data_IF_226550311151
#
_entry.id   IF_226550311151
#
_cell.length_a   1.000
_cell.length_b   1.000
_cell.length_c   1.000
_cell.angle_alpha   90.00
_cell.angle_beta   90.00
_cell.angle_gamma   90.00
#
_symmetry.space_group_name_H-M   'P 1'
#
loop_
_entity.id
_entity.type
_entity.pdbx_description
1 polymer ?
#
# COMPACT_ATOMS: atom_id res chain seq x y z
N UNK A 1 -18.91 -25.77 -5.28
CA UNK A 1 -19.47 -26.86 -4.11
C UNK A 1 -18.06 -27.83 -4.63
N UNK A 2 -17.39 -28.65 -4.04
CA UNK A 2 -16.58 -29.34 -4.61
C UNK A 2 -16.84 -30.65 -3.62
N UNK A 3 -16.81 -32.02 -3.90
CA UNK A 3 -16.62 -33.19 -2.85
C UNK A 3 -14.98 -32.61 -2.43
N UNK A 4 -14.85 -33.85 -1.08
CA UNK A 4 -13.54 -33.65 -0.38
C UNK A 4 -12.38 -34.40 -1.24
N UNK A 5 -13.33 -35.34 -1.95
CA UNK A 5 -12.02 -36.27 -3.31
C UNK A 5 -11.59 -35.88 -4.04
N UNK A 6 -12.71 -34.62 -4.40
CA UNK A 6 -12.70 -33.66 -6.08
C UNK A 6 -12.25 -32.25 -5.14
N UNK A 7 -10.72 -32.03 -4.93
CA UNK A 7 -10.85 -30.64 -4.54
C UNK A 7 -10.20 -30.06 -5.82
N UNK A 8 -9.86 -29.18 -6.26
CA UNK A 8 -9.12 -28.02 -7.20
C UNK A 8 -8.00 -27.95 -6.51
N UNK A 9 -6.62 -28.11 -7.15
CA UNK A 9 -5.78 -27.36 -7.28
C UNK A 9 -5.46 -25.93 -6.81
N UNK A 10 -5.29 -25.06 -5.97
CA UNK A 10 -5.43 -23.32 -5.67
C UNK A 10 -3.69 -22.92 -5.94
N UNK A 11 -4.41 -21.68 -6.60
CA UNK A 11 -2.70 -21.45 -6.66
C UNK A 11 -2.46 -20.90 -5.51
N UNK A 12 -0.88 -20.77 -5.62
CA UNK A 12 0.00 -21.06 -4.25
C UNK A 12 -0.21 -19.09 -3.66
N UNK A 13 -0.39 -18.25 -4.39
CA UNK A 13 0.04 -16.86 -4.40
C UNK A 13 -1.26 -16.30 -4.27
N UNK A 14 -2.53 -16.78 -4.19
CA UNK A 14 -3.38 -16.29 -4.01
C UNK A 14 -4.49 -16.77 -2.69
N UNK A 15 -4.82 -15.33 -2.21
CA UNK A 15 -5.88 -15.71 -0.97
C UNK A 15 -7.23 -16.06 -1.40
N UNK A 16 -7.18 -17.79 -1.01
CA UNK A 16 -8.35 -18.55 -1.22
C UNK A 16 -9.30 -18.24 0.55
N UNK A 17 -10.43 -18.26 0.31
CA UNK A 17 -11.52 -18.64 1.29
C UNK A 17 -12.11 -19.74 0.89
N UNK A 18 -11.94 -20.74 1.98
CA UNK A 18 -12.58 -22.05 1.99
C UNK A 18 -13.35 -22.35 3.16
N UNK A 19 -14.32 -22.86 2.71
CA UNK A 19 -15.79 -22.73 3.41
C UNK A 19 -16.37 -24.82 3.47
N UNK A 20 -16.37 -25.12 4.75
CA UNK A 20 -16.78 -26.38 4.84
C UNK A 20 -18.72 -26.44 5.05
N UNK A 21 -18.83 -27.42 3.76
CA UNK A 21 -20.52 -27.16 3.67
C UNK A 21 -20.74 -28.00 4.89
N UNK A 22 -21.40 -28.31 5.97
CA UNK A 22 -22.09 -28.45 7.18
C UNK A 22 -23.64 -29.45 6.92
N UNK A 23 -24.01 -28.82 6.72
CA UNK A 23 -25.36 -29.27 5.70
C UNK A 23 -26.12 -28.82 4.70
N UNK A 24 -27.16 -29.09 4.00
CA UNK A 24 -28.17 -27.92 3.10
C UNK A 24 -29.12 -28.41 3.29
N UNK A 25 -30.12 -27.40 3.89
CA UNK A 25 -31.56 -27.56 4.13
C UNK A 25 -32.86 -26.95 3.61
N UNK A 26 -33.91 -27.44 3.73
CA UNK A 26 -35.13 -26.49 2.94
C UNK A 26 -35.77 -26.04 4.59
N UNK A 27 -35.63 -24.99 4.27
CA UNK A 27 -36.29 -23.99 5.57
C UNK A 27 -38.17 -24.69 6.07
N UNK A 28 -38.54 -25.11 6.88
CA UNK A 28 -39.69 -25.41 6.96
C UNK A 28 -39.59 -25.73 8.75
N UNK A 29 -40.92 -25.34 9.33
CA UNK A 29 -41.32 -25.24 10.65
C UNK A 29 -40.47 -26.50 11.55
N UNK A 30 -40.61 -27.65 10.97
CA UNK A 30 -40.52 -29.13 11.50
C UNK A 30 -38.50 -29.56 11.59
N UNK A 31 -37.87 -28.44 10.73
CA UNK A 31 -36.89 -28.96 10.93
C UNK A 31 -35.75 -27.88 12.35
N UNK A 32 -36.47 -27.40 12.73
CA UNK A 32 -35.61 -26.56 13.81
C UNK A 32 -34.64 -27.63 14.59
N UNK A 33 -35.05 -28.87 15.25
CA UNK A 33 -33.62 -29.30 15.50
C UNK A 33 -32.82 -29.38 14.93
N UNK A 34 -32.73 -30.28 13.64
CA UNK A 34 -31.68 -30.44 12.48
C UNK A 34 -31.11 -29.34 12.59
N UNK A 35 -31.29 -28.31 12.26
CA UNK A 35 -30.73 -27.07 11.78
C UNK A 35 -29.93 -26.91 13.30
N UNK A 36 -30.39 -26.65 14.37
CA UNK A 36 -29.76 -26.81 15.76
C UNK A 36 -28.61 -27.66 16.04
N UNK A 37 -28.64 -28.87 15.15
CA UNK A 37 -27.31 -29.84 15.66
C UNK A 37 -26.41 -29.36 14.40
N UNK A 38 -27.09 -29.17 13.09
CA UNK A 38 -26.06 -28.39 12.12
C UNK A 38 -25.21 -26.78 12.65
N UNK A 39 -25.81 -26.39 13.09
CA UNK A 39 -25.35 -25.22 13.75
C UNK A 39 -24.11 -24.84 14.59
N UNK A 40 -24.80 -25.89 16.03
CA UNK A 40 -23.83 -26.56 16.68
C UNK A 40 -22.18 -27.20 16.74
N UNK A 41 -22.48 -28.22 15.79
CA UNK A 41 -21.33 -28.75 14.54
C UNK A 41 -20.21 -27.61 14.11
N UNK A 42 -21.51 -26.97 13.48
CA UNK A 42 -20.28 -25.71 12.79
C UNK A 42 -19.88 -25.17 13.81
N UNK A 43 -20.41 -24.51 14.60
CA UNK A 43 -19.72 -23.48 15.68
C UNK A 43 -18.23 -24.25 15.99
N UNK A 44 -18.50 -25.57 16.61
CA UNK A 44 -17.55 -26.49 17.04
C UNK A 44 -16.50 -26.56 16.15
N UNK A 45 -16.42 -27.25 14.41
CA UNK A 45 -15.48 -27.06 13.96
C UNK A 45 -15.05 -25.71 13.59
N UNK A 46 -15.67 -24.73 13.39
CA UNK A 46 -15.19 -23.34 12.95
C UNK A 46 -14.56 -22.49 14.05
N UNK A 47 -14.48 -23.32 15.48
CA UNK A 47 -14.28 -22.04 16.54
C UNK A 47 -15.15 -20.86 16.62
N UNK A 48 -16.27 -21.12 16.46
CA UNK A 48 -17.56 -20.37 16.98
C UNK A 48 -17.54 -18.93 15.65
N UNK A 49 -17.48 -19.95 14.54
CA UNK A 49 -18.13 -19.12 12.73
C UNK A 49 -18.92 -19.57 12.18
N UNK A 50 -19.99 -19.41 11.73
CA UNK A 50 -20.82 -19.61 10.65
C UNK A 50 -21.25 -18.89 9.45
N UNK A 51 -21.15 -19.22 8.62
CA UNK A 51 -21.94 -18.93 7.43
C UNK A 51 -23.18 -19.39 7.02
N UNK A 52 -24.35 -18.80 6.78
CA UNK A 52 -25.65 -19.27 6.04
C UNK A 52 -25.49 -18.52 4.78
N UNK A 53 -25.42 -19.40 3.75
CA UNK A 53 -25.68 -19.21 2.68
C UNK A 53 -26.96 -19.45 1.96
N UNK A 54 -27.59 -18.30 1.65
CA UNK A 54 -28.77 -18.52 1.10
C UNK A 54 -29.09 -18.97 -0.80
N UNK A 55 -29.12 -20.21 -1.21
CA UNK A 55 -29.06 -20.66 -2.25
C UNK A 55 -29.83 -19.74 -3.62
N UNK A 56 -31.06 -19.40 -2.97
CA UNK A 56 -31.91 -18.87 -3.84
C UNK A 56 -31.75 -16.88 -4.07
N UNK A 57 -31.21 -16.77 -3.15
CA UNK A 57 -30.72 -15.10 -3.39
C UNK A 57 -28.90 -14.77 -3.60
N UNK A 58 -28.43 -15.86 -3.35
CA UNK A 58 -26.68 -16.31 -3.22
C UNK A 58 -26.00 -15.47 -2.47
N UNK A 59 -26.78 -14.91 -1.36
CA UNK A 59 -26.52 -14.12 -0.27
C UNK A 59 -25.42 -14.98 0.95
N UNK A 60 -24.42 -14.70 1.23
CA UNK A 60 -23.88 -14.99 2.37
C UNK A 60 -24.16 -14.21 3.84
N UNK A 61 -24.41 -15.09 4.84
CA UNK A 61 -25.05 -14.35 5.66
C UNK A 61 -23.87 -14.99 7.00
N UNK A 62 -22.79 -14.21 7.98
CA UNK A 62 -22.06 -14.45 8.62
C UNK A 62 -22.36 -14.43 10.11
N UNK A 63 -22.34 -14.86 10.88
CA UNK A 63 -22.99 -15.33 12.39
C UNK A 63 -21.72 -15.52 13.15
N UNK A 64 -21.00 -15.26 14.06
CA UNK A 64 -20.36 -15.53 14.99
C UNK A 64 -20.72 -16.26 17.09
N UNK A 65 -20.86 -16.65 16.80
CA UNK A 65 -20.80 -16.70 18.60
C UNK A 65 -20.09 -15.97 19.64
N UNK A 66 -18.76 -15.60 18.86
CA UNK A 66 -17.85 -14.69 19.87
C UNK A 66 -17.74 -13.25 18.97
N UNK A 67 -18.28 -12.39 19.86
CA UNK A 67 -18.30 -10.48 19.34
C UNK A 67 -18.43 -10.53 17.74
N UNK A 68 -19.87 -10.69 17.42
CA UNK A 68 -20.28 -9.87 15.89
C UNK A 68 -20.60 -8.80 15.97
N UNK A 69 -21.31 -7.81 15.54
CA UNK A 69 -22.22 -7.07 15.13
C UNK A 69 -23.14 -6.81 13.91
N UNK A 70 -24.44 -7.40 15.11
CA UNK A 70 -25.73 -8.12 14.52
C UNK A 70 -25.91 -6.69 13.02
N UNK A 71 -25.33 -5.75 13.00
CA UNK A 71 -26.01 -4.53 12.04
C UNK A 71 -25.11 -4.38 10.80
N UNK A 72 -23.34 -4.64 11.08
CA UNK A 72 -22.52 -4.33 9.95
C UNK A 72 -21.77 -5.91 9.92
N UNK A 73 -22.58 -6.71 10.11
CA UNK A 73 -21.22 -8.33 10.42
C UNK A 73 -19.55 -8.10 10.88
N UNK A 74 -19.08 -7.12 11.50
CA UNK A 74 -18.21 -6.83 12.18
C UNK A 74 -17.78 -8.06 12.81
N UNK A 75 -16.83 -9.01 13.21
CA UNK A 75 -16.54 -9.30 13.56
C UNK A 75 -15.11 -9.21 14.53
N UNK A 76 -14.99 -8.82 15.70
CA UNK A 76 -13.78 -8.74 16.37
C UNK A 76 -13.10 -9.82 16.58
N UNK A 77 -12.13 -10.15 16.52
CA UNK A 77 -10.86 -11.46 16.97
C UNK A 77 -11.09 -11.76 18.56
N UNK A 78 -11.05 -12.76 19.02
CA UNK A 78 -10.92 -13.12 20.18
C UNK A 78 -10.42 -12.06 20.86
N UNK A 79 -10.52 -11.21 22.00
CA UNK A 79 -10.57 -9.80 22.86
C UNK A 79 -9.15 -10.23 23.63
N UNK A 80 -8.00 -10.79 23.25
CA UNK A 80 -7.12 -10.61 24.11
C UNK A 80 -6.19 -10.16 24.38
N UNK A 81 -5.23 -10.19 25.45
CA UNK A 81 -4.63 -8.67 25.82
C UNK A 81 -4.12 -8.24 25.20
N UNK A 82 -3.22 -8.54 23.93
CA UNK A 82 -2.38 -8.31 22.42
C UNK A 82 -2.97 -7.67 22.19
N UNK A 83 -4.80 -7.73 21.57
CA UNK A 83 -5.65 -6.45 20.92
C UNK A 83 -4.82 -4.69 21.33
N UNK A 84 -5.07 -4.72 22.95
CA UNK A 84 -4.61 -3.97 23.48
C UNK A 84 -3.49 -3.12 23.54
N UNK A 85 -2.61 -3.70 23.16
CA UNK A 85 -1.17 -3.52 23.11
C UNK A 85 -0.11 -2.59 21.66
N UNK A 86 -0.12 -1.45 21.66
CA UNK A 86 0.45 -0.76 20.73
C UNK A 86 1.86 -1.49 20.19
N UNK A 87 2.37 -2.29 21.06
CA UNK A 87 3.78 -2.79 20.79
C UNK A 87 3.11 -3.88 20.17
N UNK A 88 2.23 -4.41 19.72
CA UNK A 88 2.24 -5.98 19.31
C UNK A 88 1.35 -5.62 17.93
N UNK A 89 1.15 -6.16 16.87
CA UNK A 89 0.99 -6.20 15.13
C UNK A 89 -0.93 -5.75 15.22
N UNK A 90 -1.16 -7.03 16.08
CA UNK A 90 -3.08 -7.08 16.00
C UNK A 90 -3.54 -5.83 16.99
N UNK A 91 -2.42 -4.72 17.73
CA UNK A 91 -3.21 -4.22 18.33
C UNK A 91 -2.85 -2.81 17.95
N UNK A 92 -1.45 -2.97 17.34
CA UNK A 92 -0.97 -1.56 16.66
C UNK A 92 -2.18 -0.68 15.73
N UNK A 93 -1.63 0.74 15.99
CA UNK A 93 -2.59 1.43 14.80
C UNK A 93 -1.93 1.33 13.68
N UNK A 94 -2.33 0.88 12.09
CA UNK A 94 -2.22 0.50 11.28
C UNK A 94 -1.30 1.51 10.53
N UNK A 95 -1.89 2.81 11.09
CA UNK A 95 -1.51 3.79 10.24
C UNK A 95 0.17 4.62 10.63
N UNK A 96 0.47 3.85 11.72
CA UNK A 96 1.99 4.52 12.91
C UNK A 96 2.68 3.11 13.59
N UNK A 97 1.89 2.17 13.07
CA UNK A 97 2.62 0.61 13.50
C UNK A 97 2.92 0.86 15.16
N UNK A 98 1.93 1.98 15.87
CA UNK A 98 1.69 1.70 17.35
C UNK A 98 3.01 3.22 17.84
N UNK A 99 3.84 3.80 16.80
CA UNK A 99 4.68 4.62 17.52
C UNK A 99 3.90 6.41 17.89
N UNK A 100 2.60 6.29 17.58
CA UNK A 100 1.96 7.56 17.83
C UNK A 100 2.12 8.35 17.28
N UNK A 101 2.89 8.63 16.11
CA UNK A 101 3.62 9.73 15.30
C UNK A 101 3.95 8.85 13.67
N UNK A 102 4.29 9.98 12.70
CA UNK A 102 3.84 9.55 11.07
C UNK A 102 5.19 10.09 10.59
N UNK A 103 6.22 9.62 9.90
CA UNK A 103 7.20 10.47 9.39
C UNK A 103 6.72 10.29 7.79
N UNK A 104 7.12 11.76 7.49
CA UNK A 104 6.48 12.24 6.03
C UNK A 104 7.67 13.07 5.64
N UNK A 105 7.95 12.92 4.27
CA UNK A 105 8.96 14.13 3.56
C UNK A 105 7.77 15.06 3.46
N UNK A 106 8.23 16.32 3.59
CA UNK A 106 7.47 17.79 3.58
C UNK A 106 8.50 18.40 2.04
N UNK A 107 7.45 18.63 1.65
CA UNK A 107 7.60 19.43 0.14
C UNK A 107 8.69 20.57 0.38
N UNK A 108 9.08 21.26 1.36
CA UNK A 108 9.38 22.56 1.35
C UNK A 108 10.92 22.26 1.86
N UNK A 109 11.15 21.02 2.52
CA UNK A 109 12.24 20.67 3.31
C UNK A 109 13.30 19.96 1.90
N UNK A 110 12.36 19.21 0.73
CA UNK A 110 13.16 18.29 -0.41
C UNK A 110 12.95 19.46 -0.96
N UNK A 111 12.47 20.44 -1.31
CA UNK A 111 12.34 21.20 -2.06
C UNK A 111 13.50 22.29 -1.90
N UNK A 112 14.53 21.98 -1.58
CA UNK A 112 15.02 22.88 0.05
C UNK A 112 15.69 24.40 -0.98
N UNK A 113 15.87 24.37 -2.56
CA UNK A 113 16.10 25.95 -2.74
C UNK A 113 15.23 26.33 -3.87
N UNK A 114 13.98 26.67 -3.95
CA UNK A 114 12.82 26.71 -5.07
C UNK A 114 13.47 27.68 -5.93
N UNK A 115 14.21 28.52 -5.78
CA UNK A 115 14.90 29.63 -6.43
C UNK A 115 15.76 29.06 -7.87
N UNK A 116 16.23 28.10 -7.46
CA UNK A 116 17.40 27.21 -8.28
C UNK A 116 16.06 26.86 -9.12
N UNK A 117 17.14 26.34 -10.09
CA UNK A 117 16.72 25.80 -11.32
C UNK A 117 16.82 24.06 -11.07
N UNK A 118 16.08 22.92 -11.42
CA UNK A 118 16.21 21.75 -11.31
C UNK A 118 17.70 21.23 -11.59
N UNK A 119 18.42 21.78 -12.53
CA UNK A 119 19.77 21.50 -13.06
C UNK A 119 20.34 21.86 -12.26
N UNK A 120 20.51 22.89 -11.35
CA UNK A 120 20.91 23.68 -10.28
C UNK A 120 20.98 22.99 -9.34
N UNK A 121 19.77 22.28 -8.81
CA UNK A 121 19.93 21.65 -7.93
C UNK A 121 18.47 22.01 -6.66
N UNK A 122 17.72 23.06 -6.83
CA UNK A 122 16.77 22.82 -6.20
C UNK A 122 15.88 22.13 -5.72
N UNK A 123 16.21 20.43 -5.88
CA UNK A 123 16.23 19.38 -5.47
C UNK A 123 17.21 18.45 -4.88
N UNK A 124 18.38 18.47 -4.03
CA UNK A 124 19.57 17.74 -3.60
C UNK A 124 19.39 16.50 -4.10
N UNK A 125 20.45 16.30 -4.53
CA UNK A 125 20.52 14.83 -5.11
C UNK A 125 19.52 14.17 -6.61
N UNK A 126 19.00 15.33 -6.78
CA UNK A 126 18.31 15.41 -7.88
C UNK A 126 18.62 16.72 -9.18
N UNK A 127 19.79 16.79 -9.21
CA UNK A 127 20.86 17.29 -10.05
C UNK A 127 21.81 16.80 -11.04
N UNK A 128 22.49 18.09 -11.76
CA UNK A 128 23.52 17.73 -12.82
C UNK A 128 24.47 16.42 -12.43
N UNK A 129 24.72 16.48 -10.78
CA UNK A 129 25.92 15.60 -10.15
C UNK A 129 25.40 14.14 -9.99
N UNK A 130 23.94 14.12 -10.22
CA UNK A 130 23.87 12.78 -10.34
C UNK A 130 23.03 12.44 -11.52
N UNK A 131 23.55 11.85 -12.41
CA UNK A 131 23.70 11.57 -13.51
C UNK A 131 22.27 10.60 -14.10
N UNK A 132 21.67 9.80 -13.06
CA UNK A 132 20.70 8.75 -13.48
C UNK A 132 19.60 9.91 -13.23
N UNK A 133 19.36 10.87 -11.90
CA UNK A 133 18.13 11.12 -11.88
C UNK A 133 17.72 12.56 -12.87
N UNK A 134 18.98 13.01 -13.16
CA UNK A 134 19.24 14.27 -13.92
C UNK A 134 18.46 13.75 -15.26
N UNK A 135 18.41 12.41 -16.05
CA UNK A 135 18.44 12.06 -16.99
C UNK A 135 17.03 11.67 -16.83
N UNK A 136 16.37 11.46 -15.53
CA UNK A 136 14.86 11.48 -15.77
C UNK A 136 14.35 12.51 -15.39
N UNK A 137 15.05 13.45 -15.13
CA UNK A 137 14.09 15.07 -15.16
C UNK A 137 14.32 15.71 -16.31
N UNK A 138 15.27 15.17 -17.21
CA UNK A 138 15.46 15.66 -18.97
C UNK A 138 14.58 15.12 -19.21
N UNK A 139 13.90 13.61 -19.23
CA UNK A 139 13.10 13.00 -19.89
C UNK A 139 11.56 13.66 -19.39
N UNK A 140 11.63 14.15 -18.12
CA UNK A 140 10.25 14.64 -18.18
C UNK A 140 10.19 16.23 -18.61
N UNK A 141 11.70 17.01 -18.42
CA UNK A 141 11.16 17.90 -18.89
C UNK A 141 11.19 18.10 -20.72
N UNK A 142 11.57 17.22 -21.19
CA UNK A 142 10.84 16.44 -23.24
C UNK A 142 9.59 16.27 -23.30
N UNK A 143 9.07 15.31 -22.07
CA UNK A 143 7.78 15.14 -22.28
C UNK A 143 6.60 15.97 -22.13
N UNK A 144 7.07 16.89 -20.94
CA UNK A 144 5.74 18.29 -20.57
C UNK A 144 6.05 19.30 -21.13
N UNK A 145 7.48 19.27 -21.96
CA UNK A 145 7.36 20.74 -22.43
C UNK A 145 7.59 21.52 -21.68
N UNK A 146 9.01 21.50 -20.66
CA UNK A 146 9.33 22.11 -19.96
C UNK A 146 10.78 22.56 -19.49
N UNK A 147 11.40 23.87 -19.49
CA UNK A 147 12.39 24.02 -19.15
C UNK A 147 13.09 23.80 -17.72
N UNK A 148 14.09 22.79 -18.21
CA UNK A 148 14.95 22.55 -16.57
C UNK A 148 15.78 23.67 -16.14
N UNK A 149 16.47 24.73 -16.61
CA UNK A 149 16.72 25.42 -16.27
C UNK A 149 16.26 26.73 -15.53
N UNK A 150 14.85 26.60 -16.02
CA UNK A 150 13.90 27.58 -15.25
C UNK A 150 14.36 27.18 -13.28
N UNK A 151 13.87 28.36 -12.70
CA UNK A 151 13.87 27.80 -11.29
C UNK A 151 12.39 27.13 -10.89
N UNK A 152 12.48 26.43 -10.10
CA UNK A 152 11.29 25.20 -9.47
C UNK A 152 9.96 26.20 -9.41
N UNK A 153 10.98 27.54 -8.26
CA UNK A 153 9.29 28.15 -8.07
C UNK A 153 8.50 28.98 -9.49
N UNK A 154 9.50 29.42 -10.12
CA UNK A 154 8.73 29.61 -12.24
C UNK A 154 8.25 28.26 -12.89
N UNK A 155 7.88 27.48 -12.77
CA UNK A 155 7.58 26.35 -13.15
C UNK A 155 5.87 26.53 -12.68
N UNK A 156 4.97 25.93 -13.83
CA UNK A 156 4.01 25.52 -13.45
C UNK A 156 3.53 24.47 -12.53
N UNK A 157 3.00 25.14 -11.59
CA UNK A 157 2.05 24.33 -10.48
C UNK A 157 1.74 22.86 -10.84
N UNK A 158 1.29 22.51 -12.15
CA UNK A 158 0.81 21.28 -12.68
C UNK A 158 2.62 20.69 -12.35
N UNK A 159 3.16 21.05 -13.40
CA UNK A 159 4.27 20.50 -13.79
C UNK A 159 5.15 20.20 -11.92
N UNK A 160 5.19 21.23 -11.09
CA UNK A 160 5.76 21.37 -10.12
C UNK A 160 5.30 19.63 -8.94
N UNK A 161 3.87 19.53 -9.38
CA UNK A 161 2.90 18.71 -8.67
C UNK A 161 3.60 17.40 -9.60
N UNK A 162 3.74 17.17 -10.92
CA UNK A 162 4.61 16.05 -11.69
C UNK A 162 5.34 15.56 -11.45
N UNK A 163 6.76 16.61 -10.94
CA UNK A 163 7.78 16.68 -10.02
C UNK A 163 8.11 15.62 -8.50
N UNK A 164 6.78 16.04 -8.38
CA UNK A 164 6.66 15.91 -6.65
C UNK A 164 6.08 14.45 -6.10
N UNK A 165 4.98 14.30 -6.92
CA UNK A 165 4.14 13.26 -6.46
C UNK A 165 4.10 12.35 -7.81
N UNK A 166 4.42 12.87 -8.84
CA UNK A 166 4.82 11.45 -10.31
C UNK A 166 3.44 11.90 -10.73
N UNK A 167 3.38 10.85 -12.00
CA UNK A 167 2.71 10.82 -13.18
C UNK A 167 1.41 10.27 -13.03
N UNK A 168 1.06 9.70 -11.84
CA UNK A 168 0.15 8.68 -11.77
C UNK A 168 -0.08 7.72 -12.82
N UNK A 169 -0.92 7.48 -13.78
CA UNK A 169 -1.08 6.45 -14.58
C UNK A 169 -0.45 6.55 -15.49
N UNK A 170 -0.31 7.81 -15.98
CA UNK A 170 0.75 7.96 -17.52
C UNK A 170 2.10 7.53 -17.43
N UNK A 171 1.95 7.07 -18.77
CA UNK A 171 3.51 6.65 -19.01
C UNK A 171 4.12 6.94 -19.63
N UNK A 172 5.56 7.60 -19.51
CA UNK A 172 6.25 8.36 -19.90
C UNK A 172 7.80 7.71 -20.36
N UNK A 173 8.07 8.02 -21.18
CA UNK A 173 9.48 7.37 -22.05
C UNK A 173 10.83 7.67 -20.91
N UNK A 174 11.68 7.13 -20.59
CA UNK A 174 12.73 7.51 -20.07
C UNK A 174 14.31 7.21 -21.07
N UNK A 175 14.98 7.96 -21.12
CA UNK A 175 16.35 7.60 -21.66
C UNK A 175 17.33 7.05 -20.54
N UNK A 176 17.72 6.10 -20.54
CA UNK A 176 18.73 5.62 -19.83
C UNK A 176 20.23 5.60 -19.93
N UNK A 177 21.10 6.29 -19.98
CA UNK A 177 22.56 5.89 -20.48
C UNK A 177 22.80 4.38 -19.62
N UNK A 178 23.03 3.35 -20.16
CA UNK A 178 24.07 2.41 -19.75
C UNK A 178 25.56 2.85 -19.76
N UNK A 179 26.30 2.59 -19.11
CA UNK A 179 28.06 2.68 -19.08
C UNK A 179 29.34 2.47 -20.37
N UNK A 180 28.16 1.59 -21.18
CA UNK A 180 28.50 1.91 -22.47
C UNK A 180 28.43 2.68 -23.55
N UNK A 181 27.56 3.83 -23.54
CA UNK A 181 27.25 4.91 -24.07
C UNK A 181 25.83 4.89 -25.26
N UNK A 182 25.16 3.41 -24.43
CA UNK A 182 23.92 2.69 -25.15
C UNK A 182 23.23 3.19 -24.20
N UNK A 183 21.80 4.21 -25.03
CA UNK A 183 20.49 5.05 -24.02
C UNK A 183 19.32 3.41 -24.30
N UNK A 184 19.45 3.10 -22.90
CA UNK A 184 18.17 2.10 -23.07
C UNK A 184 16.96 2.95 -23.01
N UNK A 185 15.89 2.90 -23.40
CA UNK A 185 14.58 3.67 -23.34
C UNK A 185 13.38 2.54 -22.66
N UNK A 186 13.31 3.57 -21.96
CA UNK A 186 11.82 2.36 -20.99
C UNK A 186 10.50 3.09 -20.81
N UNK A 187 9.25 2.50 -20.88
CA UNK A 187 8.26 3.31 -20.89
C UNK A 187 8.19 3.02 -19.49
N UNK A 188 7.70 3.88 -18.65
CA UNK A 188 6.95 3.50 -17.70
C UNK A 188 6.11 4.93 -16.92
N UNK A 189 5.43 4.82 -15.50
CA UNK A 189 5.11 5.73 -15.23
C UNK A 189 5.94 6.54 -13.87
N UNK A 190 6.41 7.83 -14.00
CA UNK A 190 7.04 8.53 -13.11
C UNK A 190 6.60 8.54 -11.60
N UNK A 191 7.18 7.51 -10.62
CA UNK A 191 6.78 7.46 -9.10
C UNK A 191 6.66 9.05 -8.19
N UNK A 192 7.24 10.23 -8.77
CA UNK A 192 7.75 11.64 -8.06
C UNK A 192 9.15 11.37 -7.14
N UNK A 193 9.47 12.64 -7.08
CA UNK A 193 10.85 13.01 -5.80
C UNK A 193 10.32 12.67 -4.43
N UNK A 194 8.88 12.94 -4.21
CA UNK A 194 8.16 12.34 -2.29
C UNK A 194 8.21 11.03 -2.33
N UNK A 195 7.46 9.88 -3.28
CA UNK A 195 7.16 8.81 -3.55
C UNK A 195 8.91 8.05 -3.46
N UNK A 196 9.92 8.48 -4.46
CA UNK A 196 11.22 8.06 -4.41
C UNK A 196 12.17 8.17 -3.11
N UNK A 197 12.04 9.40 -2.44
CA UNK A 197 12.13 9.44 -1.29
C UNK A 197 11.89 8.02 -0.11
N UNK A 198 10.43 8.34 -0.29
CA UNK A 198 10.09 7.25 1.08
C UNK A 198 10.02 6.35 0.42
N UNK A 199 9.81 5.89 -0.54
CA UNK A 199 10.42 4.39 -0.79
C UNK A 199 11.96 3.84 -0.48
N UNK A 200 12.97 5.04 -1.10
CA UNK A 200 14.66 4.92 -0.60
C UNK A 200 14.62 4.63 1.08
N UNK A 201 14.21 5.23 2.11
CA UNK A 201 13.70 5.25 3.40
C UNK A 201 13.22 4.20 3.33
N UNK A 202 12.08 3.66 3.20
CA UNK A 202 11.38 2.28 3.61
C UNK A 202 12.25 0.87 3.84
N UNK A 203 12.90 1.04 2.16
CA UNK A 203 13.95 -0.12 1.78
C UNK A 203 15.52 -0.40 2.12
N UNK A 204 15.84 0.84 2.79
CA UNK A 204 17.38 0.82 2.68
C UNK A 204 17.59 0.55 4.02
N UNK A 205 18.75 -0.37 4.22
CA UNK A 205 19.11 -0.42 5.63
C UNK A 205 20.76 0.01 5.32
N UNK A 206 20.86 1.04 4.55
CA UNK A 206 22.27 1.69 4.66
C UNK A 206 22.18 3.04 5.61
N UNK A 207 22.91 3.10 6.47
CA UNK A 207 23.03 4.44 7.10
C UNK A 207 23.72 5.29 6.54
N UNK A 208 24.20 5.45 5.06
CA UNK A 208 24.86 6.65 3.89
C UNK A 208 23.38 6.73 3.65
N UNK A 209 22.73 5.84 2.87
CA UNK A 209 21.20 6.26 2.25
C UNK A 209 20.26 7.40 3.56
N UNK A 210 20.37 6.54 4.41
CA UNK A 210 19.43 7.35 5.67
C UNK A 210 20.16 8.80 5.98
N UNK A 211 21.32 8.85 5.66
CA UNK A 211 21.92 10.25 6.13
C UNK A 211 21.39 11.14 5.11
N UNK A 212 21.24 10.96 3.71
CA UNK A 212 20.48 11.64 2.72
C UNK A 212 19.41 12.33 3.01
N UNK A 213 18.78 10.96 3.45
CA UNK A 213 16.61 11.16 3.42
C UNK A 213 16.80 11.64 4.45
N UNK A 214 17.38 11.61 5.72
CA UNK A 214 17.00 11.55 6.89
C UNK A 214 17.38 12.99 7.31
N UNK A 215 16.36 14.19 8.14
CA UNK A 215 16.92 15.38 7.66
C UNK A 215 18.06 15.59 9.22
N UNK A 216 19.35 15.98 8.80
CA UNK A 216 20.48 16.00 10.04
C UNK A 216 19.63 16.55 11.48
N UNK A 217 20.21 16.12 12.55
CA UNK A 217 20.10 16.67 13.79
C UNK A 217 20.40 18.17 14.37
N UNK A 218 20.84 18.34 13.06
CA UNK A 218 21.24 20.41 13.12
C UNK A 218 20.23 20.77 11.94
N UNK A 219 19.67 20.34 11.58
CA UNK A 219 18.06 20.45 10.76
C UNK A 219 17.09 20.96 11.94
N UNK A 220 17.02 19.96 13.23
CA UNK A 220 16.09 19.78 14.13
C UNK A 220 16.13 20.83 14.96
N UNK A 221 17.40 22.07 15.26
CA UNK A 221 17.30 22.57 16.28
C UNK A 221 17.25 23.90 15.82
N UNK A 222 16.15 24.08 14.90
CA UNK A 222 15.61 25.55 14.82
C UNK A 222 14.07 25.64 14.99
#
# INVERSE_FOLDING_TARGET
IHEIDDIPQLEKNIKHQIDVVIDRVKINPEIKQRVTESVETGIKIAEGKIVLHDMDSEEDQLFSAKFSCPVCDYVIPELEPRLFSFNNPMGACPECDGLGHKNYFDKSKVVAFPQLSLASGAIKGWDKRNQFYFQILNSLANHYDFEIDLPFSELEENIQNIILYGSKKEKIEFNYFVGTGRVQKRKHAFEGVLNNFKRRYEETESNTCLLYTSPSPRDLRK
#
